data_IF_772100003929
#
_entry.id   IF_772100003929
#
_cell.length_a   1.000
_cell.length_b   1.000
_cell.length_c   1.000
_cell.angle_alpha   90.00
_cell.angle_beta   90.00
_cell.angle_gamma   90.00
#
_symmetry.space_group_name_H-M   'P 1'
#
loop_
_entity.id
_entity.type
_entity.pdbx_description
1 polymer ?
#
# COMPACT_ATOMS: atom_id res chain seq x y z
N UNK A 1 15.87 20.21 -56.98
CA UNK A 1 16.20 19.50 -55.60
C UNK A 1 15.13 19.86 -54.69
N UNK A 2 13.89 19.01 -54.84
CA UNK A 2 12.45 19.37 -53.99
C UNK A 2 12.50 18.85 -52.50
N UNK A 3 12.40 19.47 -52.08
CA UNK A 3 12.37 19.09 -50.37
C UNK A 3 10.54 18.39 -50.18
N UNK A 4 10.58 17.27 -50.21
CA UNK A 4 9.47 16.71 -50.16
C UNK A 4 9.44 16.09 -48.73
N UNK A 5 8.57 16.48 -48.01
CA UNK A 5 7.79 16.20 -46.84
C UNK A 5 8.27 15.26 -45.42
N UNK A 6 8.38 15.70 -44.50
CA UNK A 6 8.54 14.91 -43.29
C UNK A 6 7.02 15.08 -42.43
N UNK A 7 6.49 15.51 -43.55
CA UNK A 7 4.58 15.64 -42.66
C UNK A 7 3.69 14.12 -42.35
N UNK A 8 4.10 13.46 -42.95
CA UNK A 8 3.70 12.11 -43.00
C UNK A 8 3.74 11.34 -41.59
N UNK A 9 4.96 11.71 -41.24
CA UNK A 9 5.16 10.61 -39.83
C UNK A 9 4.96 11.29 -38.90
N UNK A 10 4.32 12.38 -38.50
CA UNK A 10 4.10 12.85 -37.57
C UNK A 10 2.45 12.60 -37.14
N UNK A 11 1.79 12.71 -38.71
CA UNK A 11 0.41 12.48 -39.06
C UNK A 11 0.11 11.19 -38.73
N UNK A 12 0.70 10.17 -38.85
CA UNK A 12 0.41 8.96 -38.88
C UNK A 12 0.37 8.32 -37.00
N UNK A 13 1.61 9.51 -36.10
CA UNK A 13 1.61 9.52 -35.04
C UNK A 13 0.41 9.90 -34.10
N UNK A 14 -0.05 11.24 -34.96
CA UNK A 14 -1.44 11.76 -34.29
C UNK A 14 -2.56 10.99 -34.50
N UNK A 15 -2.92 10.48 -35.45
CA UNK A 15 -4.28 9.66 -35.76
C UNK A 15 -4.05 8.00 -34.86
N UNK A 16 -2.87 7.83 -34.86
CA UNK A 16 -2.91 6.56 -34.02
C UNK A 16 -2.79 6.96 -32.35
N UNK A 17 -2.56 7.95 -31.82
CA UNK A 17 -2.71 8.49 -30.79
C UNK A 17 -4.78 8.53 -30.83
N UNK A 18 -5.47 9.03 -31.29
CA UNK A 18 -6.64 9.34 -31.57
C UNK A 18 -7.16 7.95 -31.89
N UNK A 19 -6.84 7.16 -31.96
CA UNK A 19 -7.92 5.92 -32.33
C UNK A 19 -7.69 4.82 -31.07
N UNK A 20 -6.69 5.20 -30.52
CA UNK A 20 -6.06 4.35 -29.22
C UNK A 20 -7.32 5.19 -27.83
N UNK A 21 -7.46 7.05 -28.00
CA UNK A 21 -8.04 7.77 -27.41
C UNK A 21 -9.67 7.52 -27.28
N UNK A 22 -9.91 7.16 -28.54
CA UNK A 22 -11.36 6.73 -28.86
C UNK A 22 -12.08 5.25 -28.13
N UNK A 23 -11.11 4.39 -28.25
CA UNK A 23 -10.74 2.73 -27.86
C UNK A 23 -11.64 3.23 -26.01
N UNK A 24 -10.60 3.45 -25.56
CA UNK A 24 -10.38 3.68 -24.41
C UNK A 24 -12.27 4.38 -23.87
N UNK A 25 -12.16 5.71 -24.77
CA UNK A 25 -13.64 7.15 -24.25
C UNK A 25 -14.46 5.91 -24.67
N UNK A 26 -14.65 4.92 -25.13
CA UNK A 26 -15.98 4.09 -25.79
C UNK A 26 -16.16 3.28 -24.96
N UNK A 27 -15.47 2.25 -24.31
CA UNK A 27 -15.22 1.37 -22.65
C UNK A 27 -16.10 2.15 -22.01
N UNK A 28 -15.65 3.49 -21.60
CA UNK A 28 -15.72 4.25 -20.74
C UNK A 28 -17.63 4.54 -20.27
N UNK A 29 -17.66 5.04 -21.80
CA UNK A 29 -19.40 5.47 -22.19
C UNK A 29 -20.38 4.32 -21.94
N UNK A 30 -20.25 3.11 -22.42
CA UNK A 30 -20.90 2.41 -22.17
C UNK A 30 -21.07 1.70 -20.11
N UNK A 31 -20.19 2.46 -19.40
CA UNK A 31 -20.12 2.17 -18.05
C UNK A 31 -20.95 2.63 -17.17
N UNK A 32 -21.22 4.33 -17.90
CA UNK A 32 -21.91 5.50 -17.20
C UNK A 32 -23.34 5.41 -17.14
N UNK A 33 -24.31 4.80 -17.79
CA UNK A 33 -25.49 5.06 -17.63
C UNK A 33 -26.60 4.38 -16.25
N UNK A 34 -26.05 5.12 -15.28
CA UNK A 34 -26.79 5.15 -14.36
C UNK A 34 -26.42 5.15 -13.06
N UNK A 35 -25.97 6.31 -12.57
CA UNK A 35 -25.81 6.79 -11.40
C UNK A 35 -26.32 8.54 -11.40
N UNK A 36 -27.97 8.75 -10.72
CA UNK A 36 -28.75 9.54 -10.24
C UNK A 36 -27.54 10.74 -9.35
N UNK A 37 -27.87 12.03 -9.36
CA UNK A 37 -27.39 12.71 -7.52
C UNK A 37 -26.26 13.79 -7.57
N UNK A 38 -24.98 13.90 -8.04
CA UNK A 38 -24.74 14.86 -7.58
C UNK A 38 -23.70 15.16 -9.34
N UNK A 39 -23.40 16.12 -10.21
CA UNK A 39 -23.56 16.73 -11.59
C UNK A 39 -22.18 17.63 -11.07
N UNK A 40 -21.59 17.20 -10.77
CA UNK A 40 -19.78 18.14 -10.91
C UNK A 40 -18.69 17.43 -11.16
N UNK A 41 -18.28 17.47 -12.04
CA UNK A 41 -18.38 17.72 -13.73
C UNK A 41 -17.99 16.98 -14.25
N UNK A 42 -18.77 16.62 -15.22
CA UNK A 42 -18.83 15.40 -16.43
C UNK A 42 -17.08 15.99 -17.10
N UNK A 43 -17.09 17.17 -17.35
CA UNK A 43 -15.57 17.87 -17.69
C UNK A 43 -14.41 17.33 -17.47
N UNK A 44 -14.63 17.70 -15.64
CA UNK A 44 -13.11 17.06 -14.86
C UNK A 44 -13.60 15.78 -14.71
N UNK A 45 -14.59 14.83 -14.99
CA UNK A 45 -14.28 13.73 -14.85
C UNK A 45 -13.18 13.08 -15.90
N UNK A 46 -13.87 13.64 -17.81
CA UNK A 46 -13.29 13.19 -18.83
C UNK A 46 -11.91 13.69 -19.16
N UNK A 47 -11.28 15.05 -18.13
CA UNK A 47 -10.33 15.98 -17.95
C UNK A 47 -9.42 14.75 -17.76
N UNK A 48 -9.21 14.18 -16.48
CA UNK A 48 -8.65 13.11 -15.74
C UNK A 48 -8.47 11.75 -16.48
N UNK A 49 -9.49 11.07 -17.28
CA UNK A 49 -9.84 10.33 -17.66
C UNK A 49 -8.44 10.29 -18.70
N UNK A 50 -8.84 11.44 -19.51
CA UNK A 50 -7.80 12.31 -20.62
C UNK A 50 -6.13 11.99 -20.05
N UNK A 51 -5.81 12.86 -18.90
CA UNK A 51 -4.61 13.12 -17.99
C UNK A 51 -4.30 11.59 -17.80
N UNK A 52 -5.03 10.77 -17.23
CA UNK A 52 -4.78 9.02 -16.81
C UNK A 52 -4.13 8.52 -18.49
N UNK A 53 -4.76 8.32 -18.91
CA UNK A 53 -4.83 7.64 -21.17
C UNK A 53 -3.00 8.45 -21.26
N UNK A 54 -3.05 9.56 -20.88
CA UNK A 54 -1.78 10.42 -21.48
C UNK A 54 -0.36 9.79 -20.41
N UNK A 55 -0.97 9.35 -18.85
CA UNK A 55 0.17 8.93 -18.25
C UNK A 55 0.13 7.24 -19.02
N UNK A 56 -0.48 6.61 -18.58
CA UNK A 56 -0.27 5.48 -19.00
C UNK A 56 0.59 5.22 -20.44
N UNK A 57 -0.19 5.80 -21.42
CA UNK A 57 0.95 5.72 -22.85
C UNK A 57 2.08 6.08 -22.42
N UNK A 58 2.76 7.23 -21.99
CA UNK A 58 4.10 7.50 -20.77
C UNK A 58 4.90 6.37 -20.44
N UNK A 59 4.14 5.46 -19.77
CA UNK A 59 4.20 4.32 -19.11
C UNK A 59 5.19 3.38 -19.63
N UNK A 60 3.85 2.90 -20.59
CA UNK A 60 3.96 1.78 -21.53
C UNK A 60 5.35 2.10 -22.17
N UNK A 61 5.40 3.23 -22.90
CA UNK A 61 6.55 3.70 -23.51
C UNK A 61 7.90 3.80 -23.33
N UNK A 62 8.08 4.55 -21.64
CA UNK A 62 9.20 3.94 -21.11
C UNK A 62 9.77 2.57 -19.89
N UNK A 63 8.73 2.03 -19.91
CA UNK A 63 8.89 0.69 -19.61
C UNK A 63 9.23 -0.48 -20.54
N UNK A 64 9.32 0.04 -22.25
CA UNK A 64 9.76 -0.83 -23.12
C UNK A 64 11.11 -0.21 -23.88
N UNK A 65 11.19 1.03 -23.27
CA UNK A 65 12.52 2.03 -23.66
C UNK A 65 13.64 1.00 -22.27
N UNK A 66 13.35 1.08 -21.27
CA UNK A 66 14.48 0.24 -19.84
C UNK A 66 14.11 -0.82 -20.05
N UNK A 67 12.95 -1.92 -20.74
CA UNK A 67 13.38 -2.75 -20.78
C UNK A 67 13.96 -3.33 -22.67
N UNK A 68 14.35 -2.61 -23.39
CA UNK A 68 14.98 -2.57 -24.26
C UNK A 68 16.20 -3.34 -24.46
N UNK A 69 17.26 -3.04 -23.76
CA UNK A 69 18.65 -3.36 -23.56
C UNK A 69 18.18 -5.05 -23.25
N UNK A 70 17.33 -5.59 -22.30
CA UNK A 70 17.41 -6.94 -21.56
C UNK A 70 16.71 -7.67 -23.06
N UNK A 71 15.93 -7.18 -23.67
CA UNK A 71 14.96 -8.06 -24.64
C UNK A 71 16.50 -8.16 -25.98
N UNK A 72 17.34 -7.11 -26.17
CA UNK A 72 18.05 -6.86 -27.34
C UNK A 72 18.76 -7.54 -26.81
N UNK A 73 19.46 -8.68 -26.10
CA UNK A 73 20.66 -9.06 -25.76
C UNK A 73 19.95 -11.01 -25.47
N UNK A 74 18.29 -10.80 -25.57
CA UNK A 74 17.84 -12.03 -25.08
C UNK A 74 17.40 -13.14 -26.54
N UNK A 75 17.88 -14.27 -26.75
CA UNK A 75 18.17 -14.66 -28.04
C UNK A 75 16.27 -15.39 -28.20
N UNK A 76 15.59 -15.22 -27.36
CA UNK A 76 13.82 -15.60 -27.76
C UNK A 76 13.48 -13.93 -27.80
N UNK A 77 14.26 -12.87 -28.01
CA UNK A 77 13.24 -11.90 -29.03
C UNK A 77 12.86 -12.16 -30.39
N UNK A 78 11.64 -11.77 -30.32
CA UNK A 78 10.77 -11.95 -31.93
C UNK A 78 11.30 -11.05 -33.21
N UNK A 79 11.66 -11.80 -34.35
CA UNK A 79 12.70 -11.41 -35.19
C UNK A 79 11.98 -9.67 -35.88
N UNK A 80 10.54 -9.89 -35.49
CA UNK A 80 9.62 -8.51 -36.07
C UNK A 80 9.91 -7.47 -34.83
N UNK A 81 10.07 -7.35 -33.49
CA UNK A 81 9.70 -6.84 -32.33
C UNK A 81 10.01 -5.44 -32.76
N UNK A 82 11.10 -5.06 -33.17
CA UNK A 82 10.64 -3.45 -33.33
C UNK A 82 9.92 -2.90 -34.33
N UNK A 83 9.09 -3.60 -34.87
CA UNK A 83 7.85 -3.05 -35.87
C UNK A 83 6.68 -2.71 -34.89
N UNK A 84 6.77 -3.69 -34.26
CA UNK A 84 5.53 -3.48 -33.23
C UNK A 84 5.65 -2.04 -32.60
N UNK A 85 3.57 -2.21 -32.36
CA UNK A 85 3.47 -1.06 -31.31
C UNK A 85 4.18 -0.98 -30.11
N UNK A 86 4.00 0.01 -29.34
CA UNK A 86 4.76 0.45 -28.00
C UNK A 86 3.43 -0.83 -27.09
N UNK A 87 2.44 -0.56 -27.16
CA UNK A 87 1.76 -1.92 -26.87
C UNK A 87 1.90 -3.15 -27.02
N UNK A 88 1.99 -3.19 -28.54
CA UNK A 88 2.22 -5.00 -28.73
C UNK A 88 3.31 -5.47 -27.99
N UNK A 89 4.66 -4.62 -28.07
CA UNK A 89 5.81 -4.34 -27.55
C UNK A 89 5.88 -4.70 -25.59
N UNK A 90 4.97 -4.10 -25.44
CA UNK A 90 4.59 -3.86 -23.97
C UNK A 90 4.36 -5.09 -23.79
N UNK A 91 2.90 -5.54 -24.03
CA UNK A 91 1.96 -6.70 -23.75
C UNK A 91 2.89 -8.00 -23.85
N UNK A 92 3.45 -7.93 -25.11
CA UNK A 92 4.74 -8.92 -25.09
C UNK A 92 5.64 -9.29 -24.04
N UNK A 93 5.91 -8.18 -23.60
CA UNK A 93 7.28 -8.20 -22.34
C UNK A 93 6.57 -8.73 -21.35
N UNK A 94 5.13 -8.43 -20.98
CA UNK A 94 4.98 -8.85 -20.15
C UNK A 94 4.06 -10.13 -19.98
N UNK A 95 3.93 -10.83 -20.88
CA UNK A 95 3.14 -12.13 -21.08
C UNK A 95 4.96 -12.82 -21.09
N UNK A 96 5.54 -12.35 -21.44
CA UNK A 96 7.50 -13.28 -21.42
C UNK A 96 7.96 -13.00 -20.02
N UNK A 97 7.72 -11.86 -19.42
CA UNK A 97 8.20 -11.43 -18.81
C UNK A 97 9.29 -12.54 -17.29
N UNK A 98 8.99 -13.31 -17.45
CA UNK A 98 9.81 -14.73 -16.74
C UNK A 98 11.02 -14.76 -17.52
N UNK A 99 11.26 -14.21 -18.93
CA UNK A 99 12.34 -14.76 -19.82
C UNK A 99 13.11 -14.01 -19.45
N UNK A 100 12.61 -12.35 -19.79
CA UNK A 100 13.23 -11.08 -19.51
C UNK A 100 13.53 -10.48 -18.19
N UNK A 101 12.76 -10.93 -16.94
CA UNK A 101 13.04 -10.81 -16.16
C UNK A 101 13.01 -11.91 -14.71
N UNK A 102 13.87 -12.74 -14.86
CA UNK A 102 13.77 -14.08 -14.24
C UNK A 102 14.45 -13.61 -12.59
N UNK A 103 14.53 -12.84 -12.27
CA UNK A 103 14.84 -12.31 -10.65
C UNK A 103 13.41 -12.34 -9.95
N UNK A 104 11.82 -11.72 -10.62
CA UNK A 104 11.17 -11.97 -10.74
C UNK A 104 10.25 -12.88 -10.40
N UNK A 105 9.55 -12.94 -9.30
CA UNK A 105 8.73 -14.21 -9.05
C UNK A 105 7.21 -14.34 -9.56
N UNK A 106 6.90 -15.46 -10.17
CA UNK A 106 5.75 -15.41 -11.09
C UNK A 106 4.17 -14.79 -9.98
N UNK A 107 4.84 -15.11 -8.90
CA UNK A 107 3.59 -14.59 -7.75
C UNK A 107 3.47 -12.94 -7.37
N UNK A 108 4.29 -12.35 -8.26
CA UNK A 108 4.31 -10.54 -8.07
C UNK A 108 4.38 -10.36 -9.42
N UNK A 109 4.47 -11.15 -10.39
CA UNK A 109 4.30 -10.05 -12.02
C UNK A 109 2.92 -9.24 -12.30
N UNK A 110 2.10 -9.71 -11.00
CA UNK A 110 0.69 -8.49 -11.45
C UNK A 110 1.07 -7.32 -10.76
N UNK A 111 1.98 -7.01 -10.37
CA UNK A 111 2.54 -5.66 -9.56
C UNK A 111 2.91 -4.77 -10.80
N UNK A 112 3.93 -5.75 -11.96
CA UNK A 112 4.20 -5.04 -12.93
C UNK A 112 3.00 -3.74 -14.08
N UNK A 113 2.05 -5.00 -14.12
CA UNK A 113 1.60 -4.34 -14.93
C UNK A 113 0.65 -3.53 -14.08
N UNK A 114 0.15 -3.51 -12.74
CA UNK A 114 -0.88 -2.98 -12.16
C UNK A 114 -0.33 -1.53 -11.63
N UNK A 115 0.71 -1.18 -12.13
CA UNK A 115 1.43 0.38 -12.34
C UNK A 115 0.55 0.99 -12.92
N UNK A 116 0.39 0.51 -14.45
CA UNK A 116 -0.31 1.48 -15.08
C UNK A 116 -1.84 1.88 -15.16
N UNK A 117 -2.77 1.10 -14.26
CA UNK A 117 -3.77 1.26 -13.79
C UNK A 117 -4.41 1.62 -12.83
N UNK A 118 -5.60 2.62 -12.75
CA UNK A 118 -5.90 3.35 -11.69
C UNK A 118 -5.95 2.53 -10.99
N UNK A 119 -6.19 2.31 -9.38
CA UNK A 119 -5.92 1.94 -8.25
C UNK A 119 -7.83 1.79 -7.99
N UNK A 120 -8.76 2.65 -8.46
CA UNK A 120 -10.26 2.01 -8.34
C UNK A 120 -10.65 2.01 -10.01
N UNK A 121 -11.08 0.77 -10.47
CA UNK A 121 -11.57 0.77 -11.47
C UNK A 121 -12.60 1.12 -12.22
N UNK A 122 -13.59 2.18 -10.97
CA UNK A 122 -14.67 2.80 -11.23
C UNK A 122 -15.76 1.54 -11.74
N UNK A 123 -15.72 0.69 -10.98
CA UNK A 123 -16.85 -0.61 -10.94
C UNK A 123 -17.90 0.20 -10.17
N UNK A 124 -19.01 -0.18 -10.39
CA UNK A 124 -20.34 0.17 -9.71
C UNK A 124 -20.50 -0.81 -8.34
N UNK A 125 -20.37 0.18 -7.40
CA UNK A 125 -20.45 -0.17 -5.99
C UNK A 125 -21.31 -1.44 -5.67
N UNK A 126 -22.23 -1.44 -6.31
CA UNK A 126 -23.09 -2.66 -6.18
C UNK A 126 -22.78 -4.25 -6.88
N UNK A 127 -22.06 -4.10 -8.01
CA UNK A 127 -21.71 -5.44 -8.27
C UNK A 127 -21.22 -5.97 -6.92
N UNK A 128 -21.29 -7.46 -7.32
CA UNK A 128 -21.04 -8.53 -6.51
C UNK A 128 -20.01 -9.40 -7.07
N UNK A 129 -19.15 -10.02 -7.05
CA UNK A 129 -18.25 -10.85 -7.86
C UNK A 129 -18.89 -12.28 -7.63
N UNK A 130 -18.40 -13.44 -8.79
CA UNK A 130 -19.32 -14.27 -8.20
C UNK A 130 -18.16 -15.49 -7.26
N UNK A 131 -17.60 -15.21 -7.41
CA UNK A 131 -16.19 -15.82 -6.27
C UNK A 131 -16.42 -15.21 -4.99
N UNK A 132 -17.61 -14.37 -4.32
CA UNK A 132 -18.13 -13.86 -3.61
C UNK A 132 -18.57 -14.84 -2.55
N UNK A 133 -18.44 -15.70 -1.56
CA UNK A 133 -18.77 -16.32 -0.75
C UNK A 133 -19.11 -15.91 0.23
N UNK A 134 -20.28 -14.89 0.77
CA UNK A 134 -20.61 -14.17 1.84
C UNK A 134 -20.42 -15.12 3.35
N UNK A 135 -21.16 -16.36 3.51
CA UNK A 135 -20.70 -16.73 4.78
C UNK A 135 -19.24 -16.82 5.08
N UNK A 136 -18.31 -17.16 3.89
CA UNK A 136 -17.05 -17.15 4.30
C UNK A 136 -16.36 -15.92 4.81
N UNK A 137 -16.97 -14.54 3.70
CA UNK A 137 -16.45 -13.10 4.21
C UNK A 137 -16.97 -12.55 5.42
N UNK A 138 -18.01 -13.61 6.27
CA UNK A 138 -18.97 -12.63 7.46
C UNK A 138 -17.68 -13.88 8.40
N UNK A 139 -17.49 -15.21 8.30
CA UNK A 139 -16.04 -16.10 8.86
C UNK A 139 -14.97 -15.16 9.08
N UNK A 140 -14.75 -14.50 8.39
CA UNK A 140 -13.26 -13.66 8.30
C UNK A 140 -13.49 -12.39 9.32
N UNK A 141 -14.84 -11.65 8.74
CA UNK A 141 -14.92 -10.40 9.97
C UNK A 141 -14.83 -11.09 10.82
N UNK A 142 -15.42 -11.90 11.88
CA UNK A 142 -15.72 -12.64 12.92
C UNK A 142 -14.22 -12.73 13.26
N UNK A 143 -13.19 -13.38 12.76
CA UNK A 143 -12.12 -14.03 13.08
C UNK A 143 -11.26 -12.07 13.23
N UNK A 144 -11.56 -11.37 12.53
CA UNK A 144 -10.84 -9.92 12.52
C UNK A 144 -11.10 -9.29 13.83
N UNK A 145 -12.46 -9.51 14.32
CA UNK A 145 -13.06 -9.11 15.70
C UNK A 145 -12.37 -10.02 17.09
N UNK A 146 -12.46 -11.32 16.67
CA UNK A 146 -11.85 -12.17 17.83
C UNK A 146 -9.97 -11.64 17.95
N UNK A 147 -9.69 -10.98 16.92
CA UNK A 147 -8.02 -11.34 16.85
C UNK A 147 -8.03 -9.47 16.36
N UNK A 148 -8.85 -8.75 16.91
CA UNK A 148 -8.51 -7.29 16.58
C UNK A 148 -7.32 -6.53 16.76
N UNK A 149 -6.26 -6.56 18.24
CA UNK A 149 -5.59 -6.01 18.82
C UNK A 149 -4.41 -6.78 18.16
N UNK A 150 -4.50 -7.89 17.82
CA UNK A 150 -3.25 -8.82 17.15
C UNK A 150 -3.01 -8.37 15.80
N UNK A 151 -4.10 -7.77 15.20
CA UNK A 151 -4.43 -7.38 13.77
C UNK A 151 -4.03 -5.92 13.82
N UNK A 152 -4.46 -5.16 14.47
CA UNK A 152 -4.23 -3.56 14.23
C UNK A 152 -2.49 -3.74 14.97
N UNK A 153 -1.89 -4.39 15.94
CA UNK A 153 -0.66 -4.39 15.91
C UNK A 153 0.27 -4.92 14.66
N UNK A 154 0.00 -5.91 14.26
CA UNK A 154 0.46 -6.12 12.77
C UNK A 154 0.33 -5.11 11.49
N UNK A 155 -0.87 -4.61 11.50
CA UNK A 155 -1.12 -3.20 10.41
C UNK A 155 0.03 -2.22 11.03
N UNK A 156 0.43 -1.86 12.00
CA UNK A 156 0.87 -0.79 12.47
C UNK A 156 2.60 -1.04 12.21
N UNK A 157 2.98 -2.48 12.34
CA UNK A 157 4.36 -3.03 11.63
C UNK A 157 4.63 -3.10 10.65
N UNK A 158 3.71 -3.55 9.72
CA UNK A 158 3.61 -3.18 8.49
C UNK A 158 3.62 -1.64 7.34
N UNK A 159 3.18 -0.75 8.34
CA UNK A 159 3.70 0.46 7.55
C UNK A 159 5.35 0.59 7.70
N UNK A 160 6.57 0.16 8.51
CA UNK A 160 7.59 0.01 8.18
C UNK A 160 8.32 -0.83 7.32
N UNK A 161 7.57 -1.80 6.59
CA UNK A 161 7.60 -2.47 5.16
C UNK A 161 6.66 -1.82 4.23
N UNK A 162 5.87 -1.32 4.61
CA UNK A 162 5.12 -0.07 3.09
C UNK A 162 6.06 1.11 2.87
N UNK A 163 6.02 1.88 4.06
CA UNK A 163 6.96 2.87 3.86
C UNK A 163 7.98 2.98 3.20
N UNK A 164 8.83 2.00 3.37
CA UNK A 164 9.99 1.90 2.27
C UNK A 164 9.66 1.65 0.70
N UNK A 165 8.83 1.68 0.18
CA UNK A 165 8.83 2.09 -0.70
C UNK A 165 8.39 3.61 -0.85
N UNK A 166 9.64 4.34 -1.95
CA UNK A 166 9.12 5.94 -1.36
C UNK A 166 7.99 6.07 -2.05
N UNK A 167 7.85 5.94 -3.67
CA UNK A 167 6.58 6.62 -4.45
C UNK A 167 5.47 6.08 -3.75
N UNK A 168 5.08 5.06 -3.13
CA UNK A 168 4.01 5.06 -2.28
C UNK A 168 3.82 5.37 -1.24
N UNK A 169 5.40 5.77 -0.57
CA UNK A 169 4.63 6.95 0.72
C UNK A 169 4.61 8.02 0.26
N UNK A 170 4.63 8.56 -1.14
CA UNK A 170 4.78 9.83 -1.18
C UNK A 170 2.89 10.70 -1.27
N UNK A 171 2.21 9.97 -1.59
CA UNK A 171 0.83 10.42 -0.97
C UNK A 171 0.63 10.70 0.19
N UNK A 172 1.06 9.65 0.92
CA UNK A 172 0.68 10.35 2.56
C UNK A 172 1.38 11.86 2.92
N UNK A 173 2.62 11.97 2.54
CA UNK A 173 3.48 13.03 2.74
C UNK A 173 2.50 14.44 1.85
N UNK A 174 2.54 14.08 0.68
CA UNK A 174 1.68 15.13 0.01
C UNK A 174 0.39 15.46 0.79
N UNK A 175 -0.14 14.70 1.13
CA UNK A 175 -1.72 14.60 1.83
C UNK A 175 -1.56 15.92 3.26
N UNK A 176 -0.51 16.14 3.47
CA UNK A 176 -0.21 17.10 4.56
C UNK A 176 -1.04 16.40 5.85
N UNK A 177 -1.10 15.00 6.03
CA UNK A 177 -2.36 15.01 7.00
C UNK A 177 -1.33 13.63 7.91
N UNK A 178 -0.58 13.68 8.32
CA UNK A 178 0.40 13.24 8.56
C UNK A 178 1.77 13.19 9.20
N UNK A 179 2.16 14.23 8.63
CA UNK A 179 3.79 14.41 8.76
C UNK A 179 3.76 14.92 9.87
N UNK A 180 2.93 14.79 11.03
CA UNK A 180 3.40 15.41 12.39
C UNK A 180 2.76 14.05 13.74
N UNK A 181 2.93 13.77 14.60
CA UNK A 181 2.37 13.08 15.43
C UNK A 181 0.77 13.15 15.56
N UNK A 182 0.66 14.33 15.86
CA UNK A 182 -0.70 14.63 15.85
C UNK A 182 -1.60 14.44 15.14
N UNK A 183 -0.83 14.98 13.57
CA UNK A 183 -1.89 14.31 12.39
C UNK A 183 -1.90 13.12 11.79
N UNK A 184 -0.60 12.54 12.12
CA UNK A 184 -0.66 11.06 12.27
C UNK A 184 -2.21 10.43 13.17
N UNK A 185 -1.74 10.63 14.18
CA UNK A 185 -2.76 10.48 15.55
C UNK A 185 -4.07 10.64 14.48
N UNK A 186 -4.93 11.95 14.49
CA UNK A 186 -5.98 11.38 13.76
C UNK A 186 -6.36 10.78 12.34
N UNK A 187 -5.35 10.82 11.56
CA UNK A 187 -5.49 10.17 10.22
C UNK A 187 -5.44 8.62 10.32
N UNK A 188 -5.16 7.57 11.23
CA UNK A 188 -4.63 6.66 11.63
C UNK A 188 -6.02 5.77 12.82
N UNK A 189 -6.37 7.15 13.86
CA UNK A 189 -7.52 6.91 14.07
C UNK A 189 -9.10 6.86 13.33
N UNK A 190 -9.21 7.47 11.80
CA UNK A 190 -9.91 7.69 11.21
C UNK A 190 -10.05 6.29 10.40
N UNK A 191 -9.05 5.96 9.83
CA UNK A 191 -8.88 4.57 9.94
C UNK A 191 -8.83 3.58 10.30
N UNK A 192 -8.89 3.30 11.32
CA UNK A 192 -9.67 2.36 12.27
C UNK A 192 -10.81 2.33 12.32
N UNK A 193 -11.24 3.64 12.54
CA UNK A 193 -12.96 3.85 12.82
C UNK A 193 -13.79 3.30 11.32
N UNK A 194 -13.14 3.30 9.88
CA UNK A 194 -13.61 3.03 8.82
C UNK A 194 -13.32 1.43 8.92
N UNK A 195 -12.01 0.70 8.91
CA UNK A 195 -11.63 -0.70 9.13
C UNK A 195 -12.65 -1.41 10.34
N UNK A 196 -13.00 -0.93 11.08
CA UNK A 196 -13.88 -0.96 12.29
C UNK A 196 -15.30 -1.00 11.64
N UNK A 197 -16.21 0.10 10.79
CA UNK A 197 -17.22 -0.47 10.12
C UNK A 197 -17.56 -1.40 9.30
N UNK A 198 -16.25 -2.16 8.24
CA UNK A 198 -16.00 -2.43 7.55
C UNK A 198 -15.82 -4.15 8.19
N UNK A 199 -15.71 -4.24 9.19
CA UNK A 199 -15.94 -5.42 9.84
C UNK A 199 -16.93 -6.04 10.58
N UNK A 200 -17.48 -4.73 11.42
CA UNK A 200 -18.57 -4.99 12.23
C UNK A 200 -19.64 -4.54 11.32
N UNK A 201 -20.11 -4.09 9.98
CA UNK A 201 -21.18 -3.91 9.37
C UNK A 201 -21.32 -5.07 7.77
N UNK A 202 -22.27 -4.72 7.01
CA UNK A 202 -22.32 -5.13 5.74
C UNK A 202 -21.87 -4.20 4.96
N UNK A 203 -20.58 -4.15 4.60
CA UNK A 203 -20.25 -3.41 3.33
C UNK A 203 -20.88 -3.59 1.66
N UNK A 204 -21.60 -4.10 1.62
CA UNK A 204 -22.08 -4.75 0.22
C UNK A 204 -23.78 -4.45 0.63
N UNK A 205 -24.33 -3.57 1.54
CA UNK A 205 -25.36 -2.87 0.90
C UNK A 205 -25.54 -1.18 1.01
N UNK A 206 -26.61 -1.20 0.61
CA UNK A 206 -26.22 0.64 0.36
C UNK A 206 -27.09 0.84 1.65
N UNK A 207 -26.79 1.68 1.86
CA UNK A 207 -27.17 2.62 3.25
C UNK A 207 -26.72 2.23 4.53
N UNK A 208 -26.04 1.26 4.82
CA UNK A 208 -24.96 0.77 5.25
C UNK A 208 -24.05 1.94 5.84
N UNK A 209 -23.34 1.99 7.40
CA UNK A 209 -22.24 2.51 7.52
C UNK A 209 -21.38 1.87 7.24
N UNK A 210 -21.31 1.09 6.93
CA UNK A 210 -19.94 0.04 5.98
C UNK A 210 -19.39 0.47 4.73
N UNK A 211 -20.84 0.84 3.82
CA UNK A 211 -21.26 0.86 2.38
C UNK A 211 -20.65 2.32 2.57
N UNK A 212 -21.24 3.17 3.03
CA UNK A 212 -21.23 4.45 2.95
C UNK A 212 -19.53 4.83 3.35
N UNK A 213 -18.91 4.39 4.41
CA UNK A 213 -17.42 4.58 4.66
C UNK A 213 -16.60 3.80 3.61
N UNK A 214 -16.85 2.42 2.73
CA UNK A 214 -15.74 2.22 1.68
C UNK A 214 -16.16 3.42 0.67
N UNK A 215 -17.72 3.80 0.34
CA UNK A 215 -17.76 4.82 -0.99
C UNK A 215 -16.80 5.99 -0.12
N UNK A 216 -17.36 6.36 0.95
CA UNK A 216 -16.32 7.49 1.21
C UNK A 216 -14.57 7.64 0.99
N UNK A 217 -14.24 6.40 1.75
CA UNK A 217 -12.50 5.99 1.21
C UNK A 217 -12.32 6.06 -0.49
N UNK A 218 -13.00 5.52 -1.36
CA UNK A 218 -12.78 5.76 -2.80
C UNK A 218 -12.70 6.80 -3.18
N UNK A 219 -13.57 8.11 -2.61
CA UNK A 219 -13.93 9.43 -3.05
C UNK A 219 -12.35 9.89 -2.62
N UNK A 220 -11.95 9.15 -1.42
CA UNK A 220 -10.23 9.94 -0.82
C UNK A 220 -9.18 10.00 -1.53
N UNK A 221 -9.62 7.92 -2.34
CA UNK A 221 -8.40 7.80 -3.13
C UNK A 221 -8.47 8.31 -4.35
N UNK A 222 -9.51 8.75 -4.81
CA UNK A 222 -9.22 9.49 -5.84
C UNK A 222 -9.46 10.77 -6.34
N UNK A 223 -9.54 11.45 -5.03
CA UNK A 223 -9.72 13.07 -4.76
C UNK A 223 -7.58 12.93 -4.36
N UNK A 224 -7.17 11.83 -3.78
CA UNK A 224 -5.23 12.14 -3.68
C UNK A 224 -5.11 11.80 -5.09
N UNK A 225 -5.26 10.43 -5.69
CA UNK A 225 -4.74 10.32 -7.57
C UNK A 225 -4.88 11.84 -8.47
N UNK A 226 -5.86 12.34 -8.29
CA UNK A 226 -5.91 13.60 -9.32
C UNK A 226 -5.56 14.71 -9.30
N UNK A 227 -5.05 14.70 -7.43
CA UNK A 227 -4.02 15.43 -7.04
C UNK A 227 -2.78 15.41 -7.27
N UNK A 228 -2.44 13.84 -7.31
CA UNK A 228 -1.24 13.78 -7.98
C UNK A 228 -0.57 13.88 -9.83
N UNK A 229 -1.61 13.34 -10.08
CA UNK A 229 -1.75 13.66 -11.66
C UNK A 229 -1.64 15.07 -12.20
N UNK A 230 -2.58 16.10 -11.37
CA UNK A 230 -2.14 17.26 -11.70
C UNK A 230 -0.61 18.27 -12.00
N UNK A 231 0.51 17.12 -11.36
CA UNK A 231 1.79 17.66 -11.22
C UNK A 231 2.71 16.72 -11.75
N UNK A 232 4.26 17.08 -12.13
CA UNK A 232 5.14 16.23 -12.63
C UNK A 232 5.76 15.85 -11.39
N UNK A 233 6.84 14.16 -11.55
CA UNK A 233 7.18 13.95 -11.01
C UNK A 233 8.38 14.65 -9.70
N UNK A 234 8.60 15.24 -10.42
CA UNK A 234 10.32 16.39 -9.88
C UNK A 234 9.44 17.21 -9.42
N UNK A 235 8.01 17.99 -9.35
CA UNK A 235 7.25 18.63 -8.62
C UNK A 235 6.68 17.69 -7.37
N UNK A 236 6.40 16.39 -7.58
CA UNK A 236 5.66 16.07 -6.37
C UNK A 236 6.89 15.31 -5.55
N UNK A 237 8.45 15.41 -6.44
CA UNK A 237 9.92 14.75 -5.51
C UNK A 237 9.92 16.36 -4.41
N UNK A 238 9.69 17.35 -5.04
CA UNK A 238 9.99 18.20 -4.00
C UNK A 238 9.23 18.96 -3.11
N UNK A 239 7.74 18.61 -3.67
CA UNK A 239 6.29 18.70 -2.50
C UNK A 239 6.61 17.46 -1.55
N UNK A 240 7.18 16.54 -1.53
CA UNK A 240 7.10 15.65 -0.25
C UNK A 240 8.33 15.54 0.17
N UNK A 241 9.67 16.25 -0.04
CA UNK A 241 10.50 16.19 0.81
C UNK A 241 10.23 17.17 2.36
N UNK A 242 10.60 16.56 3.37
CA UNK A 242 10.28 17.06 4.52
C UNK A 242 11.18 18.05 5.39
N UNK A 243 11.21 18.98 5.41
CA UNK A 243 11.92 20.16 5.91
C UNK A 243 11.75 19.54 7.96
N UNK A 244 13.46 19.11 7.77
CA UNK A 244 14.22 18.97 8.95
C UNK A 244 13.38 17.77 9.69
N UNK A 245 13.75 17.32 8.93
CA UNK A 245 12.80 15.63 8.83
C UNK A 245 13.39 14.90 10.78
N UNK A 246 12.71 14.22 11.24
CA UNK A 246 12.71 13.71 12.85
C UNK A 246 13.37 11.98 11.94
N UNK A 247 14.73 12.55 11.97
CA UNK A 247 15.27 11.17 11.46
C UNK A 247 16.78 10.78 12.28
N UNK A 248 16.65 11.15 13.44
CA UNK A 248 17.78 11.15 14.48
C UNK A 248 18.68 10.02 14.38
N UNK A 249 17.82 8.86 13.86
CA UNK A 249 18.23 7.25 14.19
C UNK A 249 19.03 6.83 12.93
N UNK A 250 18.46 7.23 11.36
CA UNK A 250 18.88 6.86 10.33
C UNK A 250 20.24 6.38 9.49
N UNK A 251 21.34 6.95 10.59
CA UNK A 251 22.36 6.14 10.00
C UNK A 251 22.69 4.85 10.98
N UNK A 252 22.56 5.15 11.92
CA UNK A 252 22.92 3.74 12.75
C UNK A 252 21.77 2.78 12.34
N UNK A 253 20.17 3.20 11.73
CA UNK A 253 19.65 2.33 11.26
C UNK A 253 20.52 1.62 9.32
N UNK A 254 20.61 2.70 9.12
CA UNK A 254 21.17 2.39 7.63
C UNK A 254 22.72 1.06 8.21
N UNK A 255 23.52 1.68 9.37
CA UNK A 255 24.23 0.70 9.04
C UNK A 255 24.29 -0.67 9.70
N UNK A 256 23.51 -1.23 10.70
CA UNK A 256 22.24 -2.07 10.91
C UNK A 256 21.80 -2.96 9.36
N UNK A 257 20.88 -2.11 8.46
CA UNK A 257 20.41 -3.01 7.35
C UNK A 257 22.05 -2.82 6.39
N UNK A 258 22.78 -2.55 6.57
CA UNK A 258 23.97 -2.55 5.32
C UNK A 258 24.32 -4.24 5.46
N UNK A 259 24.24 -4.58 6.43
CA UNK A 259 24.69 -5.94 6.92
C UNK A 259 23.95 -7.02 6.55
N UNK A 260 22.67 -6.68 6.00
CA UNK A 260 21.39 -7.71 5.54
C UNK A 260 21.96 -7.99 4.45
N UNK A 261 21.80 -9.68 3.94
CA UNK A 261 22.63 -9.81 3.02
C UNK A 261 21.84 -9.92 1.47
N UNK A 262 20.45 -9.52 1.35
CA UNK A 262 19.62 -8.88 0.30
C UNK A 262 20.33 -7.91 -0.54
N UNK A 263 20.39 -7.90 -1.86
CA UNK A 263 20.84 -6.90 -2.73
C UNK A 263 20.02 -5.67 -2.28
N UNK A 264 20.51 -4.56 -2.68
CA UNK A 264 20.16 -2.77 -3.00
C UNK A 264 19.16 -2.86 -3.84
N UNK A 265 18.73 -1.84 -3.84
CA UNK A 265 17.75 -1.70 -5.49
C UNK A 265 18.39 -1.13 -6.51
N UNK A 266 19.76 -0.60 -6.58
CA UNK A 266 20.43 -0.25 -7.55
C UNK A 266 20.92 -1.76 -7.80
N UNK A 267 21.41 -2.78 -7.23
CA UNK A 267 21.99 -4.00 -7.68
C UNK A 267 21.24 -4.91 -7.59
N UNK A 268 19.47 -5.02 -8.53
CA UNK A 268 18.93 -6.13 -8.66
C UNK A 268 18.19 -6.59 -8.04
N UNK A 269 17.25 -5.89 -7.45
CA UNK A 269 15.95 -5.02 -6.97
C UNK A 269 15.61 -4.55 -8.44
N UNK A 270 14.65 -5.18 -9.20
CA UNK A 270 13.27 -4.26 -9.99
C UNK A 270 12.79 -2.93 -9.28
N UNK A 271 13.33 -1.79 -9.67
CA UNK A 271 12.80 -0.66 -9.03
C UNK A 271 11.74 -0.95 -10.03
N UNK A 272 10.34 -0.29 -9.23
CA UNK A 272 9.27 -0.72 -10.61
C UNK A 272 9.64 0.34 -12.15
N UNK A 273 9.96 -0.49 -12.81
CA UNK A 273 10.79 -0.10 -13.92
C UNK A 273 10.29 1.46 -14.83
N UNK A 274 8.77 1.91 -13.52
CA UNK A 274 8.11 2.75 -13.80
C UNK A 274 7.86 3.36 -12.68
N UNK A 275 8.35 4.80 -12.40
CA UNK A 275 7.73 5.69 -11.27
C UNK A 275 6.20 6.14 -11.51
N UNK A 276 5.49 4.98 -11.32
CA UNK A 276 4.03 5.73 -11.68
C UNK A 276 3.18 6.83 -10.99
N UNK A 277 2.58 7.81 -11.01
CA UNK A 277 1.62 9.24 -10.84
C UNK A 277 0.36 8.34 -10.56
N UNK A 278 -0.01 8.85 -8.89
CA UNK A 278 -1.08 8.45 -8.63
C UNK A 278 -1.29 7.55 -7.97
N UNK A 279 -2.41 6.83 -7.40
CA UNK A 279 -2.68 5.74 -6.69
C UNK A 279 -3.51 4.76 -7.58
N UNK A 280 -2.48 4.00 -7.71
CA UNK A 280 -2.47 2.77 -9.44
C UNK A 280 -2.56 1.48 -7.61
N UNK A 281 -3.12 0.19 -8.96
CA UNK A 281 -3.48 -0.73 -8.41
C UNK A 281 -2.40 -1.75 -7.55
N UNK A 282 -0.92 -1.56 -8.16
CA UNK A 282 -0.32 -1.64 -7.16
C UNK A 282 0.14 -1.36 -6.03
N UNK A 283 -0.17 -0.25 -6.15
CA UNK A 283 -0.02 0.33 -4.37
C UNK A 283 -1.07 -0.03 -3.78
N UNK A 284 -2.54 -0.31 -4.06
CA UNK A 284 -3.63 -0.78 -2.93
C UNK A 284 -3.37 -2.29 -2.94
N UNK A 285 -2.58 -3.17 -3.97
CA UNK A 285 -2.24 -4.60 -3.66
C UNK A 285 -1.17 -4.47 -2.39
N UNK A 286 -0.25 -3.72 -2.54
CA UNK A 286 1.51 -3.73 -2.32
C UNK A 286 0.20 -2.91 0.00
N UNK A 287 -0.92 -2.22 -0.25
CA UNK A 287 -1.42 -1.07 0.86
C UNK A 287 -2.64 -3.04 1.78
N UNK A 288 -2.81 -3.63 0.63
CA UNK A 288 -3.95 -4.87 1.07
C UNK A 288 -3.02 -5.89 2.06
N UNK A 289 -1.75 -6.36 1.25
CA UNK A 289 -0.78 -7.00 1.70
C UNK A 289 -0.08 -6.13 3.35
N UNK A 290 -0.12 -5.15 3.50
CA UNK A 290 0.09 -4.34 5.01
C UNK A 290 -0.57 -4.22 5.72
N UNK A 291 -2.21 -5.01 5.33
CA UNK A 291 -3.70 -5.05 6.52
C UNK A 291 -3.50 -6.65 6.77
N UNK A 292 -2.37 -7.13 5.96
CA UNK A 292 -2.78 -9.12 6.32
C UNK A 292 -2.07 -9.89 5.92
N UNK A 293 -0.78 -9.74 5.41
CA UNK A 293 0.69 -10.20 5.16
C UNK A 293 1.12 -11.08 6.17
N UNK A 294 1.19 -10.06 7.20
CA UNK A 294 2.40 -10.46 8.18
C UNK A 294 1.28 -11.36 9.59
N UNK A 295 -0.08 -11.54 9.33
CA UNK A 295 -1.07 -12.33 10.18
C UNK A 295 -0.94 -13.67 9.28
N UNK A 296 -0.95 -13.54 7.75
CA UNK A 296 -1.18 -14.69 6.89
C UNK A 296 0.19 -15.17 7.02
N UNK A 297 1.62 -15.01 7.27
CA UNK A 297 2.80 -15.22 7.62
C UNK A 297 3.02 -15.51 8.65
N UNK A 298 3.20 -14.86 9.74
CA UNK A 298 3.65 -15.13 11.11
C UNK A 298 2.41 -14.90 12.04
N UNK A 299 1.10 -15.99 11.83
CA UNK A 299 0.21 -15.54 13.12
C UNK A 299 0.65 -15.77 14.35
N UNK A 300 1.48 -16.94 14.45
CA UNK A 300 1.88 -17.00 16.15
C UNK A 300 2.48 -15.66 16.69
N UNK A 301 3.38 -15.15 15.86
CA UNK A 301 4.05 -13.97 16.61
C UNK A 301 2.95 -12.77 16.30
N UNK A 302 1.51 -13.01 16.25
CA UNK A 302 1.34 -11.71 16.39
C UNK A 302 -0.06 -12.69 17.65
N UNK A 303 -0.12 -13.66 18.38
CA UNK A 303 -0.96 -14.40 19.09
C UNK A 303 -1.83 -15.23 18.70
N UNK A 304 -2.00 -15.16 17.39
CA UNK A 304 -3.16 -15.57 16.53
C UNK A 304 -3.10 -17.01 16.28
N UNK A 305 -3.89 -17.98 16.85
CA UNK A 305 -3.84 -19.37 16.60
C UNK A 305 -4.94 -20.07 15.96
N UNK A 306 -4.94 -20.27 14.56
CA UNK A 306 -6.06 -20.34 14.31
C UNK A 306 -6.41 -21.47 13.14
N UNK A 307 -7.65 -22.10 12.57
CA UNK A 307 -7.36 -22.97 11.57
C UNK A 307 -6.78 -22.15 10.18
N UNK A 308 -6.34 -23.04 9.08
CA UNK A 308 -6.68 -22.73 8.22
C UNK A 308 -7.66 -22.19 7.48
N UNK A 309 -8.99 -22.72 7.83
CA UNK A 309 -10.15 -22.14 7.59
C UNK A 309 -10.21 -20.57 7.91
N UNK A 310 -9.81 -20.12 8.99
CA UNK A 310 -10.24 -19.12 9.48
C UNK A 310 -9.30 -17.95 8.97
N UNK A 311 -8.17 -18.44 8.60
CA UNK A 311 -7.21 -17.70 7.47
C UNK A 311 -7.44 -17.40 6.42
N UNK A 312 -8.06 -18.36 5.97
CA UNK A 312 -8.45 -18.55 4.69
C UNK A 312 -9.93 -17.37 4.37
N UNK A 313 -10.95 -17.16 5.50
CA UNK A 313 -12.03 -16.58 5.85
C UNK A 313 -11.48 -15.14 6.05
N UNK A 314 -10.27 -14.95 6.12
CA UNK A 314 -9.46 -13.58 6.63
C UNK A 314 -9.39 -13.11 5.47
N UNK A 315 -8.47 -13.49 4.76
CA UNK A 315 -8.49 -13.16 3.15
C UNK A 315 -9.50 -13.13 2.10
N UNK A 316 -10.17 -13.95 2.08
CA UNK A 316 -11.29 -13.64 1.79
C UNK A 316 -11.93 -12.17 1.86
N UNK A 317 -12.04 -11.82 3.26
CA UNK A 317 -13.12 -11.01 3.61
C UNK A 317 -11.91 -9.65 3.07
N UNK A 318 -10.67 -9.43 3.20
CA UNK A 318 -9.89 -8.64 2.27
C UNK A 318 -10.01 -8.27 1.04
N UNK A 319 -10.33 -9.74 0.18
CA UNK A 319 -10.10 -9.93 -1.19
C UNK A 319 -11.80 -9.03 -1.36
N UNK A 320 -12.76 -9.41 -0.71
CA UNK A 320 -14.39 -8.49 -0.59
C UNK A 320 -14.06 -7.31 -0.12
N UNK A 321 -13.31 -6.68 0.08
CA UNK A 321 -12.80 -5.01 1.12
C UNK A 321 -12.19 -4.45 -0.27
N UNK A 322 -10.60 -5.44 -0.83
CA UNK A 322 -9.71 -5.04 -1.82
C UNK A 322 -11.02 -4.32 -3.44
N UNK A 323 -11.83 -5.30 -3.50
CA UNK A 323 -13.16 -5.23 -4.47
C UNK A 323 -13.82 -4.56 -4.30
N UNK A 324 -14.53 -4.07 -3.23
CA UNK A 324 -14.93 -2.86 -2.73
C UNK A 324 -14.45 -1.38 -3.20
N UNK A 325 -12.94 -1.50 -2.64
CA UNK A 325 -12.28 -0.27 -3.12
C UNK A 325 -11.63 0.03 -4.57
N UNK A 326 -12.53 -1.02 -5.41
CA UNK A 326 -12.19 -0.60 -6.63
C UNK A 326 -10.56 -1.23 -7.36
N UNK A 327 -10.52 -2.72 -6.76
CA UNK A 327 -9.51 -3.33 -7.12
C UNK A 327 -9.87 -4.08 -8.02
N UNK A 328 -8.82 -4.33 -8.97
CA UNK A 328 -9.38 -5.13 -9.76
C UNK A 328 -9.30 -6.90 -9.78
N UNK A 329 -9.83 -8.04 -9.90
CA UNK A 329 -9.75 -9.11 -9.82
C UNK A 329 -8.44 -9.80 -9.66
N UNK A 330 -7.84 -9.51 -11.08
CA UNK A 330 -6.36 -9.64 -11.17
C UNK A 330 -5.18 -8.79 -10.81
N UNK A 331 -5.11 -7.99 -9.83
CA UNK A 331 -4.18 -7.13 -8.66
C UNK A 331 -5.03 -7.44 -7.66
N UNK A 332 -5.37 -7.80 -7.58
CA UNK A 332 -5.93 -8.07 -5.26
C UNK A 332 -5.19 -9.06 -5.04
N UNK A 333 -4.83 -8.42 -3.66
CA UNK A 333 -3.63 -9.54 -3.75
C UNK A 333 -4.11 -10.81 -2.81
N UNK A 334 -5.60 -10.78 -2.35
CA UNK A 334 -5.65 -11.80 -1.98
C UNK A 334 -6.46 -13.12 -2.95
N UNK A 335 -6.56 -12.55 -3.86
CA UNK A 335 -6.51 -14.00 -5.09
C UNK A 335 -5.62 -15.06 -5.20
N UNK A 336 -6.66 -15.77 -5.37
CA UNK A 336 -6.14 -17.31 -5.59
C UNK A 336 -6.35 -18.16 -4.72
N UNK A 337 -5.87 -19.71 -4.49
CA UNK A 337 -6.07 -20.22 -2.61
C UNK A 337 -4.89 -19.85 -1.86
N UNK A 338 -4.91 -20.15 -0.37
CA UNK A 338 -4.42 -19.86 0.65
C UNK A 338 -3.01 -19.86 0.06
N UNK A 339 -2.85 -20.63 -0.45
CA UNK A 339 -0.91 -21.06 -0.56
C UNK A 339 -0.45 -20.42 -1.29
N UNK A 340 -1.45 -19.65 -2.70
CA UNK A 340 -0.59 -18.47 -3.09
C UNK A 340 -0.42 -17.70 -2.67
N UNK A 341 -1.40 -17.28 -1.57
CA UNK A 341 -1.54 -15.59 -0.98
C UNK A 341 -0.18 -16.00 0.12
N UNK A 342 -0.05 -17.29 0.71
CA UNK A 342 1.31 -17.01 1.67
C UNK A 342 2.44 -16.95 0.59
N UNK A 343 2.40 -17.61 -0.01
CA UNK A 343 3.80 -17.92 -1.45
C UNK A 343 4.21 -16.23 -2.16
N UNK A 344 3.12 -15.73 -2.48
CA UNK A 344 2.93 -13.74 -2.48
C UNK A 344 3.29 -13.26 -2.47
N UNK A 345 3.38 -13.07 -0.60
CA UNK A 345 3.62 -12.81 0.57
C UNK A 345 4.76 -12.81 1.07
N UNK A 346 5.24 -13.93 1.28
CA UNK A 346 6.94 -14.49 0.78
C UNK A 346 7.73 -13.58 0.27
N UNK A 347 7.46 -13.76 -1.12
CA UNK A 347 7.70 -13.05 -2.46
C UNK A 347 8.01 -11.86 -2.13
N UNK A 348 7.03 -11.15 -1.67
CA UNK A 348 7.02 -9.40 -1.56
C UNK A 348 8.16 -9.31 -0.05
N UNK A 349 7.82 -9.51 0.86
CA UNK A 349 8.82 -9.48 1.55
C UNK A 349 10.34 -9.39 1.19
N UNK A 350 10.60 -10.44 0.89
CA UNK A 350 11.99 -11.38 -0.33
C UNK A 350 12.47 -10.75 -1.04
N UNK A 351 11.62 -10.34 -1.99
CA UNK A 351 11.77 -9.81 -3.39
C UNK A 351 12.24 -7.69 -3.03
N UNK A 352 11.24 -7.44 -2.72
CA UNK A 352 11.14 -6.31 -2.52
C UNK A 352 11.13 -5.50 -1.01
N UNK A 353 10.49 -5.54 -0.08
CA UNK A 353 10.70 -5.16 1.14
C UNK A 353 12.22 -5.11 2.21
N UNK A 354 12.44 -6.49 1.70
CA UNK A 354 13.97 -6.45 2.20
C UNK A 354 14.90 -5.47 1.68
N UNK A 355 14.81 -5.58 0.20
CA UNK A 355 15.69 -4.80 -0.50
C UNK A 355 15.65 -2.93 -0.21
N UNK A 356 14.42 -2.78 -0.05
CA UNK A 356 13.76 -1.06 -0.55
C UNK A 356 14.11 -1.07 1.54
N UNK A 357 14.38 -1.29 2.34
CA UNK A 357 14.41 -1.50 3.54
C UNK A 357 16.41 -1.11 3.40
N UNK A 358 17.02 -1.50 2.69
CA UNK A 358 18.64 -1.26 2.83
C UNK A 358 18.60 0.46 2.47
N UNK A 359 17.46 0.97 1.57
CA UNK A 359 17.89 2.59 1.52
C UNK A 359 16.26 3.37 2.09
N UNK A 360 16.17 3.14 3.39
CA UNK A 360 14.92 3.84 4.26
C UNK A 360 15.62 5.64 3.57
N UNK A 361 14.66 6.21 3.60
CA UNK A 361 14.43 7.58 3.37
C UNK A 361 14.67 8.16 4.71
N UNK A 362 14.91 9.99 4.43
CA UNK A 362 14.92 10.38 6.42
C UNK A 362 13.09 10.42 6.40
N UNK A 363 12.37 10.47 5.20
CA UNK A 363 10.87 10.94 5.22
C UNK A 363 10.32 9.53 6.16
N UNK A 364 10.88 8.23 5.66
CA UNK A 364 10.71 7.20 6.07
C UNK A 364 10.62 7.29 7.76
N UNK A 365 11.59 7.48 8.38
CA UNK A 365 11.60 7.70 9.92
C UNK A 365 11.03 8.10 10.56
N UNK A 366 11.15 9.61 9.78
CA UNK A 366 10.21 10.44 10.55
C UNK A 366 8.60 9.99 10.51
N UNK A 367 8.14 9.86 9.31
CA UNK A 367 6.72 9.52 9.60
C UNK A 367 6.21 8.33 10.06
N UNK A 368 7.21 7.54 10.07
CA UNK A 368 7.21 6.49 11.21
C UNK A 368 7.29 6.56 12.82
N UNK A 369 7.81 7.48 13.26
CA UNK A 369 7.79 8.11 14.23
C UNK A 369 6.93 8.93 14.74
N UNK A 370 6.45 9.70 13.91
CA UNK A 370 4.93 10.49 13.93
C UNK A 370 3.67 9.27 14.08
N UNK A 371 4.08 8.41 13.11
CA UNK A 371 2.93 7.24 13.75
C UNK A 371 3.32 6.45 14.96
N UNK A 372 4.13 6.56 15.46
CA UNK A 372 4.63 5.73 16.52
C UNK A 372 3.88 6.49 17.75
N UNK A 373 4.54 7.57 17.82
CA UNK A 373 4.37 8.80 18.83
C UNK A 373 2.75 9.22 18.75
N UNK A 374 1.93 8.71 17.99
CA UNK A 374 0.43 9.42 17.64
C UNK A 374 -0.11 8.27 18.10
N UNK A 375 -0.35 7.32 17.87
CA UNK A 375 -0.46 6.16 18.64
C UNK A 375 -0.43 5.82 19.71
N UNK A 376 0.72 6.49 20.61
CA UNK A 376 0.81 6.71 21.86
C UNK A 376 0.00 7.58 22.73
N UNK A 377 -1.27 8.55 22.22
CA UNK A 377 -1.64 9.36 22.87
C UNK A 377 -3.04 8.67 23.33
N UNK A 378 -3.57 7.49 22.47
CA UNK A 378 -4.28 7.14 23.57
C UNK A 378 -3.62 5.09 23.61
N UNK A 379 -2.97 4.85 22.95
CA UNK A 379 -2.60 3.57 23.40
C UNK A 379 -0.93 3.76 23.33
N UNK A 380 0.19 3.14 24.48
CA UNK A 380 1.60 3.05 24.79
C UNK A 380 1.90 1.81 24.31
N UNK A 381 2.56 1.14 23.69
CA UNK A 381 2.78 -0.51 23.68
C UNK A 381 4.39 -0.15 23.24
N UNK A 382 4.68 0.25 22.08
CA UNK A 382 6.23 -0.14 21.61
C UNK A 382 6.40 1.52 20.86
N UNK A 383 7.98 2.25 21.27
CA UNK A 383 8.38 3.04 21.16
C UNK A 383 8.89 2.65 19.51
N UNK A 384 9.52 3.89 18.85
CA UNK A 384 10.07 3.78 17.52
C UNK A 384 10.99 2.40 17.39
N UNK A 385 12.08 2.77 18.34
CA UNK A 385 12.69 1.47 18.03
C UNK A 385 12.30 -0.12 18.83
N UNK A 386 11.45 -0.03 19.44
CA UNK A 386 10.77 -1.42 19.67
C UNK A 386 10.10 -2.18 18.47
N UNK A 387 9.48 -0.89 18.21
CA UNK A 387 8.69 -1.38 16.74
C UNK A 387 9.07 -1.93 15.54
N UNK A 388 10.34 -0.86 15.66
CA UNK A 388 11.55 -1.44 14.77
C UNK A 388 12.42 -2.68 14.65
N UNK A 389 12.76 -3.19 16.19
CA UNK A 389 13.24 -4.21 16.05
C UNK A 389 12.00 -5.46 16.26
N UNK A 390 11.34 -5.25 16.81
CA UNK A 390 10.04 -6.14 16.64
C UNK A 390 10.05 -6.80 14.51
N UNK A 391 9.94 -5.40 13.45
CA UNK A 391 10.04 -5.84 12.58
C UNK A 391 11.24 -6.47 12.02
N UNK A 392 12.56 -6.14 12.63
CA UNK A 392 13.87 -6.61 12.14
C UNK A 392 13.94 -8.26 12.70
N UNK A 393 13.08 -8.29 13.75
CA UNK A 393 13.04 -9.56 13.96
C UNK A 393 11.99 -10.78 13.39
N UNK A 394 11.14 -10.21 12.78
CA UNK A 394 9.87 -11.12 11.93
C UNK A 394 10.78 -11.09 10.66
N UNK A 395 11.46 -10.47 10.26
CA UNK A 395 11.93 -10.34 8.61
C UNK A 395 13.68 -10.99 8.82
N UNK A 396 13.93 -11.61 10.50
CA UNK A 396 15.29 -12.13 10.18
C UNK A 396 16.29 -11.49 9.96
N UNK A 397 16.49 -10.03 10.23
CA UNK A 397 17.50 -8.85 10.34
C UNK A 397 17.91 -8.71 11.29
N UNK A 398 19.19 -8.83 11.41
CA UNK A 398 20.22 -8.18 12.83
C UNK A 398 20.29 -7.03 13.20
N UNK A 399 19.78 -6.32 14.57
CA UNK A 399 19.79 -4.90 14.03
C UNK A 399 20.57 -4.30 15.50
N UNK A 400 22.10 -4.96 15.68
CA UNK A 400 22.99 -4.62 16.63
C UNK A 400 22.55 -3.62 17.67
N UNK A 401 23.02 -2.24 16.35
CA UNK A 401 23.36 -1.25 17.17
C UNK A 401 21.91 -0.39 17.47
N UNK A 402 20.73 -0.59 16.64
CA UNK A 402 19.56 -0.41 17.48
C UNK A 402 19.28 -1.13 18.93
N UNK A 403 19.42 -2.29 18.57
CA UNK A 403 19.36 -3.01 20.22
C UNK A 403 20.10 -1.92 20.85
N UNK A 404 21.66 -1.82 21.11
CA UNK A 404 22.21 -1.15 22.34
C UNK A 404 21.87 -0.09 22.75
N UNK A 405 20.32 1.44 21.70
CA UNK A 405 20.39 2.09 21.83
C UNK A 405 18.98 1.99 22.98
N UNK A 406 18.42 0.91 23.00
CA UNK A 406 17.46 0.69 23.78
C UNK A 406 17.91 1.10 25.16
N UNK A 407 16.97 1.75 26.26
CA UNK A 407 16.83 1.79 27.64
C UNK A 407 16.42 0.35 27.94
N UNK A 408 17.00 -0.28 29.49
CA UNK A 408 16.53 -1.09 30.14
C UNK A 408 15.17 -1.86 30.19
N UNK A 409 14.55 -0.35 30.42
CA UNK A 409 13.13 -1.02 30.24
C UNK A 409 12.39 -1.45 28.93
N UNK A 410 12.81 -0.35 28.04
CA UNK A 410 12.48 -0.94 26.72
C UNK A 410 12.73 -2.23 26.03
N UNK A 411 14.15 -2.51 26.77
CA UNK A 411 14.31 -3.94 26.35
C UNK A 411 13.97 -4.89 26.55
N UNK A 412 13.60 -4.83 28.28
CA UNK A 412 12.80 -5.82 29.04
C UNK A 412 11.53 -6.21 28.79
N UNK A 413 10.92 -4.93 27.91
CA UNK A 413 9.57 -4.24 27.76
C UNK A 413 9.35 -5.42 26.18
N UNK A 414 10.45 -4.96 25.09
CA UNK A 414 10.11 -5.73 23.97
C UNK A 414 10.42 -7.23 23.99
N UNK A 415 11.26 -7.62 24.93
CA UNK A 415 11.52 -9.23 25.12
C UNK A 415 10.02 -9.80 25.83
N UNK A 416 9.58 -9.38 27.26
CA UNK A 416 8.52 -9.57 27.49
C UNK A 416 7.25 -9.90 26.68
N UNK A 417 7.04 -8.62 25.96
CA UNK A 417 5.89 -8.57 25.14
C UNK A 417 5.87 -9.25 23.97
N UNK A 418 7.07 -9.54 22.96
CA UNK A 418 6.86 -10.23 22.12
C UNK A 418 7.54 -11.64 22.16
N UNK A 419 8.00 -12.49 23.14
CA UNK A 419 8.53 -13.31 23.50
C UNK A 419 7.71 -14.19 24.29
N UNK A 420 7.00 -13.71 25.44
CA UNK A 420 5.93 -13.99 26.35
C UNK A 420 4.67 -13.53 26.15
N UNK A 421 4.13 -12.36 26.67
CA UNK A 421 2.51 -11.96 26.27
C UNK A 421 1.83 -12.44 24.72
N UNK A 422 2.54 -11.79 23.69
CA UNK A 422 2.32 -12.35 22.54
C UNK A 422 1.65 -13.79 21.87
N UNK A 423 3.15 -14.73 22.16
CA UNK A 423 2.77 -15.43 21.99
C UNK A 423 2.02 -16.70 23.02
N UNK A 424 1.91 -16.51 23.81
CA UNK A 424 1.81 -17.35 25.03
C UNK A 424 0.37 -16.63 25.75
N UNK A 425 0.22 -15.61 25.88
CA UNK A 425 -1.06 -15.13 27.06
C UNK A 425 -1.85 -14.87 25.74
N UNK A 426 -1.75 -13.91 24.47
CA UNK A 426 -3.04 -13.62 24.05
C UNK A 426 -3.71 -15.16 23.25
N UNK A 427 -3.11 -16.40 23.18
CA UNK A 427 -3.50 -17.50 23.09
C UNK A 427 -4.53 -17.38 24.02
N UNK A 428 -4.65 -17.54 25.58
CA UNK A 428 -5.99 -17.73 26.28
C UNK A 428 -6.97 -16.88 25.97
N UNK A 429 -8.14 -17.28 25.16
CA UNK A 429 -9.67 -16.48 24.98
C UNK A 429 -9.94 -15.49 26.15
N UNK A 430 -9.85 -15.69 27.14
CA UNK A 430 -10.66 -14.53 28.01
C UNK A 430 -9.97 -13.48 28.04
N UNK A 431 -8.43 -13.81 28.01
CA UNK A 431 -7.34 -12.73 28.31
C UNK A 431 -7.27 -11.91 27.07
N UNK A 432 -7.68 -12.67 25.54
CA UNK A 432 -7.92 -11.78 24.61
C UNK A 432 -8.90 -11.24 24.39
N UNK A 433 -9.95 -11.44 24.95
CA UNK A 433 -11.43 -10.88 24.53
C UNK A 433 -11.56 -9.63 25.19
N UNK A 434 -10.47 -10.04 26.80
CA UNK A 434 -10.56 -8.68 27.64
C UNK A 434 -9.43 -7.68 27.03
N UNK A 435 -8.74 -7.86 26.27
CA UNK A 435 -7.49 -7.04 25.42
C UNK A 435 -8.31 -6.17 24.59
N UNK A 436 -8.80 -7.54 23.80
CA UNK A 436 -9.77 -6.33 22.32
C UNK A 436 -10.68 -5.29 22.93
N UNK A 437 -11.44 -5.43 24.16
CA UNK A 437 -12.51 -4.48 24.70
C UNK A 437 -11.29 -3.79 25.82
N UNK A 438 -10.42 -3.53 26.05
CA UNK A 438 -9.74 -2.79 26.27
C UNK A 438 -9.22 -1.22 25.38
N UNK A 439 -8.50 -2.23 24.16
CA UNK A 439 -8.44 -1.32 23.05
C UNK A 439 -9.52 -0.75 22.26
N UNK A 440 -10.84 -0.99 22.42
CA UNK A 440 -12.04 -0.52 21.94
C UNK A 440 -12.13 0.83 22.54
N UNK A 441 -12.42 0.14 24.23
CA UNK A 441 -12.44 1.45 24.83
C UNK A 441 -11.58 2.75 25.01
N UNK A 442 -10.54 2.45 24.63
CA UNK A 442 -9.31 3.47 24.37
C UNK A 442 -9.98 4.35 23.29
N UNK A 443 -9.52 3.44 22.07
CA UNK A 443 -10.04 4.35 20.53
C UNK A 443 -11.48 5.16 20.93
N UNK A 444 -12.26 4.51 21.53
CA UNK A 444 -13.92 5.39 21.93
C UNK A 444 -12.89 6.61 22.64
N UNK A 445 -12.85 6.10 23.55
CA UNK A 445 -12.20 7.24 24.25
C UNK A 445 -11.93 8.52 23.39
N UNK A 446 -10.59 8.12 23.12
CA UNK A 446 -9.66 9.49 22.11
C UNK A 446 -10.68 9.62 20.93
N UNK A 447 -11.67 8.79 20.30
CA UNK A 447 -12.54 9.69 19.13
C UNK A 447 -13.43 10.38 19.67
N UNK A 448 -13.11 10.66 21.09
CA UNK A 448 -14.91 11.19 21.73
C UNK A 448 -13.25 12.02 22.18
N UNK A 449 -12.14 12.75 22.16
CA UNK A 449 -11.56 13.74 22.84
C UNK A 449 -12.22 15.28 22.61
N UNK A 450 -11.93 15.65 23.49
CA UNK A 450 -12.47 17.51 23.60
C UNK A 450 -11.66 17.68 23.20
N UNK A 451 -11.59 19.29 22.57
CA UNK A 451 -11.00 20.44 22.09
C UNK A 451 -9.78 20.68 22.78
N UNK A 452 -9.87 20.87 24.02
CA UNK A 452 -8.79 21.34 25.54
C UNK A 452 -7.94 19.73 24.81
N UNK A 453 -8.29 18.96 25.16
CA UNK A 453 -7.52 17.33 24.82
C UNK A 453 -6.63 17.59 23.32
N UNK A 454 -7.65 17.83 22.55
CA UNK A 454 -6.81 17.91 21.37
C UNK A 454 -5.38 19.10 21.22
N UNK A 455 -5.96 20.11 21.92
CA UNK A 455 -5.02 20.84 21.89
C UNK A 455 -3.87 21.27 22.80
N UNK A 456 -3.76 20.12 24.23
CA UNK A 456 -2.83 19.73 24.80
C UNK A 456 -1.98 18.23 23.81
N UNK A 457 -2.28 17.96 22.84
CA UNK A 457 -1.75 16.71 22.27
C UNK A 457 -1.20 17.28 20.42
N UNK A 458 -1.63 18.36 20.32
CA UNK A 458 -0.90 19.57 19.71
C UNK A 458 0.44 20.27 19.98
N UNK A 459 0.46 20.55 21.41
CA UNK A 459 1.53 20.85 21.88
C UNK A 459 2.25 19.79 22.16
N UNK A 460 1.99 18.77 22.49
CA UNK A 460 3.21 17.85 22.86
C UNK A 460 3.53 17.48 21.51
N UNK A 461 2.70 17.46 20.57
CA UNK A 461 3.26 16.54 19.55
C UNK A 461 4.33 17.75 18.29
N UNK A 462 4.36 19.11 19.05
CA UNK A 462 5.20 20.22 18.51
C UNK A 462 6.56 20.47 19.75
N UNK A 463 5.96 19.93 20.34
CA UNK A 463 7.31 19.57 21.67
C UNK A 463 8.01 18.46 21.31
N UNK A 464 7.59 17.23 21.10
CA UNK A 464 8.60 16.37 20.45
C UNK A 464 9.07 16.02 18.82
N UNK A 465 8.51 17.27 18.21
CA UNK A 465 9.11 17.51 16.99
C UNK A 465 10.84 18.48 17.53
N UNK A 466 10.39 19.46 18.11
CA UNK A 466 11.37 20.24 18.43
C UNK A 466 12.90 19.77 18.72
N UNK A 467 12.01 18.98 19.95
CA UNK A 467 13.51 18.02 20.90
C UNK A 467 13.94 16.78 19.60
N UNK A 468 12.92 16.26 18.81
CA UNK A 468 13.66 14.85 18.19
C UNK A 468 14.57 15.53 16.71
N UNK A 469 14.52 17.04 16.51
CA UNK A 469 15.13 17.34 15.05
C UNK A 469 16.71 17.48 15.36
#
# INVERSE_FOLDING_TARGET
MEIMNDDKSDHIKQDHTQNIMKEIISSAKNQSNDIDGYTKNTDKDEYYELVEAKNTVKYIKHLVEVAKPTIDQNSAKPKDYDKWTEEEQFKYIMDNVKTYMPSIPQSLLFFTSGTLYRGDCGRNSMDRPFWLDMEKFQRGQKFMLDHLTSIILANMLSLFQLFAFTDGLKPLIFSQQSHTPYLAFKRYLSTFCYIRSWITGDPWTVGTRAYNDIQTVRRMHRAMRLKLCEHDNEEIDMLTKIPNPWCSDREIILEDLSSCPYPTVENGCLHLLVKPKGLNQSDMAATQFAFMGLIVLYPKKFGVYASDEDIAAFCHTWRGIGYLLGMEDEYNFCRGSQKEIKQRSRDFIKVWVKPYLRQVTPEWEHMLKCVMEGTSYYINVFTFKMALLYVANLLDIDMPRIRSMLTYYEWLKLIIVQHFLIPYVFKIRFVRQYINNTFFKALDKANKYKSEKHMELKKRSQKVLAEGR
#
